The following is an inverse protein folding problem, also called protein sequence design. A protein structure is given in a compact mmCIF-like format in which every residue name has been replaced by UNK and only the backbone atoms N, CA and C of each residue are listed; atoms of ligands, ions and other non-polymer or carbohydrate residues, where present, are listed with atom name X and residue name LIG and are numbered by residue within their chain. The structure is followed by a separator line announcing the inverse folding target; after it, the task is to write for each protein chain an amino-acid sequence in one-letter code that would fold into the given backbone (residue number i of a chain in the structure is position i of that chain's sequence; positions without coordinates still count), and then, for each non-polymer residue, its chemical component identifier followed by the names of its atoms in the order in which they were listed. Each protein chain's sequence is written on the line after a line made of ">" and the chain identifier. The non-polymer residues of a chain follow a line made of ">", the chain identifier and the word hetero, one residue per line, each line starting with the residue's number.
data_IF_367274334451
#
_entry.id   IF_367274334451
#
_cell.length_a   1.000
_cell.length_b   1.000
_cell.length_c   1.000
_cell.angle_alpha   90.00
_cell.angle_beta   90.00
_cell.angle_gamma   90.00
#
_symmetry.space_group_name_H-M   'P 1'
#
loop_
_entity.id
_entity.type
_entity.pdbx_description
1 polymer ?
#
# COMPACT_ATOMS: atom_id res chain seq x y z
N UNK A 1 21.06 3.55 -9.51
CA UNK A 1 20.73 2.42 -8.50
C UNK A 1 19.54 1.22 -8.78
N UNK A 2 19.58 0.24 -9.56
CA UNK A 2 18.32 -0.13 -10.73
C UNK A 2 17.22 -0.67 -10.51
N UNK A 3 16.81 -1.07 -9.13
CA UNK A 3 15.26 -1.46 -9.19
C UNK A 3 14.36 -0.90 -7.82
N UNK A 4 13.87 0.13 -7.52
CA UNK A 4 13.34 0.74 -6.87
C UNK A 4 11.86 0.14 -6.54
N UNK A 5 11.53 -0.36 -7.89
CA UNK A 5 9.82 -0.97 -7.57
C UNK A 5 10.19 -2.44 -6.66
N UNK A 6 11.47 -2.86 -6.65
CA UNK A 6 11.46 -4.44 -5.96
C UNK A 6 11.63 -3.81 -4.67
N UNK A 7 12.46 -3.05 -4.34
CA UNK A 7 12.79 -2.55 -2.84
C UNK A 7 11.67 -2.09 -2.69
N UNK A 8 10.69 -1.25 -3.25
CA UNK A 8 9.10 -1.08 -2.64
C UNK A 8 8.22 -2.27 -2.06
N UNK A 9 8.14 -3.47 -3.26
CA UNK A 9 7.55 -4.44 -3.04
C UNK A 9 8.20 -5.32 -1.72
N UNK A 10 9.34 -5.67 -1.47
CA UNK A 10 10.19 -5.84 -0.40
C UNK A 10 9.66 -5.44 0.82
N UNK A 11 9.77 -4.17 0.91
CA UNK A 11 9.19 -2.78 2.51
C UNK A 11 7.63 -3.59 2.66
N UNK A 12 6.90 -3.53 1.21
CA UNK A 12 5.39 -3.93 1.85
C UNK A 12 5.18 -5.27 2.37
N UNK A 13 6.13 -6.16 1.93
CA UNK A 13 6.46 -7.94 2.67
C UNK A 13 6.69 -7.82 3.74
N UNK A 14 7.41 -6.96 4.09
CA UNK A 14 8.63 -6.66 5.71
C UNK A 14 7.52 -6.08 6.63
N UNK A 15 6.81 -4.93 5.82
CA UNK A 15 5.34 -4.52 6.80
C UNK A 15 4.64 -5.25 7.16
N UNK A 16 3.79 -5.90 6.37
CA UNK A 16 3.21 -6.92 6.49
C UNK A 16 3.40 -7.90 7.63
N UNK A 17 4.23 -8.38 7.36
CA UNK A 17 5.36 -9.67 8.19
C UNK A 17 5.20 -9.19 9.97
N UNK A 18 5.85 -7.67 10.17
CA UNK A 18 5.90 -7.25 11.55
C UNK A 18 4.93 -6.70 11.83
N UNK A 19 3.86 -6.00 11.13
CA UNK A 19 2.21 -5.70 11.40
C UNK A 19 1.59 -7.14 11.98
N UNK A 20 1.36 -7.88 11.08
CA UNK A 20 0.77 -9.37 11.75
C UNK A 20 1.83 -9.86 12.84
N UNK A 21 2.87 -9.93 13.03
CA UNK A 21 3.44 -10.12 13.96
C UNK A 21 3.63 -9.72 15.35
N UNK A 22 3.21 -8.17 15.02
CA UNK A 22 2.92 -7.33 16.38
C UNK A 22 1.36 -7.64 16.69
N UNK A 23 0.40 -8.09 15.93
CA UNK A 23 -0.62 -7.87 15.89
C UNK A 23 -1.35 -8.99 17.09
N UNK A 24 -0.47 -10.25 16.37
CA UNK A 24 -0.60 -11.15 17.17
C UNK A 24 0.65 -11.07 18.69
N UNK A 25 1.52 -10.66 18.63
CA UNK A 25 1.88 -10.65 20.09
C UNK A 25 1.16 -10.05 20.74
N UNK A 26 0.48 -8.95 20.54
CA UNK A 26 -0.18 -7.67 21.26
C UNK A 26 -1.89 -8.94 21.74
N UNK A 27 -2.41 -9.59 20.45
CA UNK A 27 -3.69 -10.12 20.44
C UNK A 27 -3.40 -11.26 22.01
N UNK A 28 -2.21 -12.75 21.37
CA UNK A 28 -2.04 -13.65 22.19
C UNK A 28 -1.41 -13.29 23.48
N UNK A 29 -0.26 -12.39 23.30
CA UNK A 29 0.54 -12.25 24.26
C UNK A 29 0.39 -11.54 24.97
N UNK A 30 -0.22 -9.69 25.00
CA UNK A 30 -0.62 -9.27 25.93
C UNK A 30 -2.23 -9.36 26.17
N UNK A 31 -3.21 -10.19 25.61
CA UNK A 31 -4.36 -10.17 25.99
C UNK A 31 -5.07 -8.82 25.46
N UNK A 32 -4.64 -8.00 24.81
CA UNK A 32 -5.03 -6.87 24.12
C UNK A 32 -6.75 -6.97 23.36
N UNK A 33 -7.76 -6.39 23.05
CA UNK A 33 -8.57 -6.15 22.55
C UNK A 33 -8.28 -6.58 21.55
N UNK A 34 -9.50 -7.25 20.19
CA UNK A 34 -8.84 -7.28 18.52
C UNK A 34 -8.56 -5.67 18.06
N UNK A 35 -9.95 -5.27 18.64
CA UNK A 35 -9.52 -3.50 18.14
C UNK A 35 -7.87 -2.68 18.08
N UNK A 36 -7.73 -3.04 19.86
CA UNK A 36 -6.21 -2.50 20.11
C UNK A 36 -5.51 -3.27 19.42
N UNK A 37 -5.32 -4.36 19.50
CA UNK A 37 -4.20 -5.49 18.99
C UNK A 37 -3.91 -4.67 17.20
N UNK A 38 -4.74 -5.15 16.66
CA UNK A 38 -5.40 -4.47 14.80
C UNK A 38 -4.37 -2.97 14.71
N UNK A 39 -5.21 -1.99 15.78
CA UNK A 39 -4.70 -0.29 15.27
C UNK A 39 -3.46 -0.38 15.94
N UNK A 40 -2.62 -1.10 16.63
CA UNK A 40 -1.16 -0.93 17.32
C UNK A 40 -0.56 -1.57 16.23
N UNK A 41 -0.70 -2.88 15.77
CA UNK A 41 0.23 -3.82 14.51
C UNK A 41 -0.02 -3.12 13.56
N UNK A 42 -0.96 -2.39 12.92
CA UNK A 42 -0.96 -1.68 11.49
C UNK A 42 -0.32 -0.63 11.63
N UNK A 43 -0.37 0.14 12.58
CA UNK A 43 0.15 1.85 13.06
C UNK A 43 2.05 1.25 13.15
N UNK A 44 2.37 0.00 13.87
CA UNK A 44 4.54 -0.13 13.92
C UNK A 44 4.31 -0.79 12.55
N UNK A 45 3.73 -1.78 11.56
CA UNK A 45 3.87 -1.55 10.39
C UNK A 45 3.95 -0.91 9.40
N UNK A 46 2.91 0.27 9.28
CA UNK A 46 3.12 1.64 8.72
C UNK A 46 4.30 2.58 9.30
N UNK A 47 4.43 2.31 10.54
CA UNK A 47 6.12 3.18 10.73
C UNK A 47 7.32 2.20 10.06
N UNK A 48 7.27 1.59 10.40
CA UNK A 48 8.41 0.34 10.00
C UNK A 48 8.11 0.36 8.22
N UNK A 49 7.06 0.46 7.79
CA UNK A 49 6.95 0.58 6.09
C UNK A 49 7.66 1.96 5.97
N UNK A 50 7.28 3.35 6.62
CA UNK A 50 7.91 4.21 6.12
C UNK A 50 9.62 4.46 6.42
N UNK A 51 10.00 4.25 7.40
CA UNK A 51 11.62 3.92 7.58
C UNK A 51 12.43 3.07 6.77
N UNK A 52 11.68 1.38 6.15
CA UNK A 52 12.18 1.31 5.30
C UNK A 52 12.14 1.62 4.02
N UNK A 53 11.31 2.31 3.42
CA UNK A 53 10.57 2.98 2.01
C UNK A 53 11.58 4.27 2.23
N UNK A 54 11.75 5.42 3.28
CA UNK A 54 12.51 6.67 3.03
C UNK A 54 14.32 5.99 2.65
N UNK A 55 14.86 5.18 4.01
CA UNK A 55 15.90 4.86 3.72
C UNK A 55 16.50 3.90 2.76
N UNK A 56 15.56 2.57 2.59
CA UNK A 56 15.96 1.66 1.85
C UNK A 56 15.61 2.05 0.51
N UNK A 57 14.52 2.46 0.28
CA UNK A 57 13.35 2.60 -1.10
C UNK A 57 13.97 3.98 -2.35
N UNK A 58 14.29 4.82 -1.15
CA UNK A 58 13.97 6.17 -1.69
C UNK A 58 15.49 6.98 -1.66
N UNK A 59 15.73 6.80 -0.29
CA UNK A 59 16.92 7.12 -0.02
C UNK A 59 16.42 8.70 0.16
N UNK A 60 16.13 9.36 0.88
CA UNK A 60 15.31 10.34 0.52
C UNK A 60 15.42 11.67 2.23
N UNK A 61 16.42 12.81 1.82
CA UNK A 61 16.76 13.60 2.67
C UNK A 61 15.56 14.23 3.34
N UNK A 62 14.93 14.13 2.54
CA UNK A 62 13.67 15.29 2.94
C UNK A 62 12.94 15.00 4.19
N UNK A 63 12.50 15.60 4.76
CA UNK A 63 11.46 16.26 6.34
C UNK A 63 10.46 15.03 6.49
N UNK A 64 11.11 14.18 7.48
CA UNK A 64 10.05 13.39 7.83
C UNK A 64 8.90 13.58 8.18
N UNK A 65 7.76 14.58 8.45
CA UNK A 65 6.73 14.75 8.60
C UNK A 65 6.29 15.03 7.54
N UNK A 66 6.87 15.83 6.43
CA UNK A 66 6.11 16.58 5.36
C UNK A 66 5.76 14.93 4.30
N UNK A 67 7.13 13.97 4.24
CA UNK A 67 7.01 13.05 3.81
C UNK A 67 5.68 11.89 4.21
N UNK A 68 5.31 12.03 5.60
CA UNK A 68 4.51 10.63 6.11
C UNK A 68 3.43 10.80 5.38
N UNK A 69 2.68 12.44 5.57
CA UNK A 69 1.39 13.21 5.46
C UNK A 69 0.84 13.24 4.04
N UNK A 70 2.25 13.14 3.13
CA UNK A 70 2.33 12.93 1.68
C UNK A 70 2.16 11.12 1.28
N UNK A 71 2.88 10.69 2.04
CA UNK A 71 3.33 8.88 1.81
C UNK A 71 1.53 8.20 1.76
N UNK A 72 0.93 8.88 3.05
CA UNK A 72 -0.74 8.51 3.71
C UNK A 72 -1.42 9.09 2.70
N UNK A 73 -1.40 10.48 1.89
CA UNK A 73 -2.64 11.10 1.29
C UNK A 73 -2.43 10.44 -0.28
N UNK A 74 -1.17 9.83 -0.51
CA UNK A 74 -1.12 8.94 -1.82
C UNK A 74 -1.78 7.50 -1.40
N UNK A 75 -2.02 6.89 -0.26
CA UNK A 75 -1.83 5.80 -0.39
C UNK A 75 -3.83 5.47 -0.06
N UNK A 76 -4.14 6.61 0.98
CA UNK A 76 -5.77 7.20 0.68
C UNK A 76 -5.87 7.49 -1.09
N UNK A 77 -5.65 8.43 -1.87
CA UNK A 77 -5.71 8.84 -2.85
C UNK A 77 -6.24 7.20 -4.05
N UNK A 78 -5.02 6.83 -4.07
CA UNK A 78 -4.61 5.96 -4.70
C UNK A 78 -5.65 4.19 -4.10
N UNK A 79 -5.98 4.40 -3.36
CA UNK A 79 -7.06 3.48 -2.72
C UNK A 79 -8.43 3.59 -3.05
N UNK A 80 -8.88 4.63 -2.80
CA UNK A 80 -10.05 5.83 -3.75
C UNK A 80 -10.68 5.47 -5.32
N UNK A 81 -9.59 5.60 -5.98
CA UNK A 81 -9.31 5.99 -7.15
C UNK A 81 -9.21 4.92 -7.47
N UNK A 82 -8.27 3.36 -6.88
CA UNK A 82 -8.29 2.41 -7.31
C UNK A 82 -9.25 1.25 -7.33
N UNK A 83 -9.79 1.25 -6.11
CA UNK A 83 -10.98 0.33 -5.77
C UNK A 83 -12.26 0.67 -6.78
N UNK A 84 -12.18 2.10 -6.70
CA UNK A 84 -13.71 2.70 -7.49
C UNK A 84 -13.14 2.66 -9.28
N UNK A 85 -11.83 2.58 -9.72
CA UNK A 85 -12.09 2.16 -11.03
C UNK A 85 -12.27 0.93 -11.44
N UNK A 86 -11.16 0.25 -10.58
CA UNK A 86 -11.53 -1.45 -10.84
C UNK A 86 -13.08 -2.06 -10.23
N UNK A 87 -13.65 -1.67 -10.11
CA UNK A 87 -14.86 -2.19 -9.40
C UNK A 87 -15.89 -1.60 -10.81
N UNK A 88 -15.88 -0.50 -11.64
CA UNK A 88 -16.43 -0.04 -12.32
C UNK A 88 -16.35 -0.44 -13.97
N UNK A 89 -14.73 -0.68 -14.11
CA UNK A 89 -14.32 -1.71 -14.81
C UNK A 89 -14.68 -2.87 -15.02
N UNK A 90 -15.07 -3.32 -14.03
CA UNK A 90 -14.31 -4.94 -14.01
C UNK A 90 -16.24 -5.19 -14.00
N UNK A 91 -16.91 -4.67 -13.31
CA UNK A 91 -18.51 -4.28 -13.42
C UNK A 91 -19.04 -3.69 -15.57
N UNK A 92 -18.01 -3.40 -15.81
CA UNK A 92 -18.81 -2.86 -17.57
C UNK A 92 -18.45 -4.16 -18.34
N UNK A 93 -16.92 -4.39 -18.16
CA UNK A 93 -16.44 -5.71 -18.85
C UNK A 93 -17.28 -6.77 -18.49
N UNK A 94 -17.45 -7.22 -17.37
CA UNK A 94 -18.28 -8.74 -16.86
C UNK A 94 -19.95 -8.81 -16.72
N UNK A 95 -20.50 -7.03 -17.42
CA UNK A 95 -21.56 -6.87 -17.35
C UNK A 95 -22.35 -7.74 -18.51
N UNK A 96 -21.54 -8.05 -19.63
CA UNK A 96 -22.45 -9.05 -20.61
C UNK A 96 -21.91 -10.65 -20.57
N UNK A 97 -21.43 -10.94 -19.36
CA UNK A 97 -21.04 -12.26 -19.27
C UNK A 97 -21.69 -12.68 -18.15
N UNK A 98 -23.01 -13.90 -18.60
CA UNK A 98 -23.78 -14.47 -18.02
C UNK A 98 -23.03 -15.50 -17.28
N UNK A 99 -22.09 -16.23 -17.47
CA UNK A 99 -21.54 -17.45 -17.59
C UNK A 99 -20.69 -17.27 -16.40
N UNK A 100 -20.40 -16.35 -15.33
CA UNK A 100 -19.65 -15.88 -14.98
C UNK A 100 -20.23 -16.21 -13.55
N UNK A 101 -20.09 -16.52 -12.49
CA UNK A 101 -20.66 -16.48 -10.64
C UNK A 101 -20.58 -15.27 -10.42
N UNK A 102 -21.45 -14.29 -9.47
CA UNK A 102 -20.82 -13.60 -8.81
C UNK A 102 -19.98 -13.30 -7.83
N UNK A 103 -19.49 -14.31 -7.22
CA UNK A 103 -18.60 -14.47 -6.21
C UNK A 103 -17.02 -14.29 -7.15
N UNK A 104 -16.70 -14.91 -8.25
CA UNK A 104 -15.69 -14.41 -9.09
C UNK A 104 -15.54 -13.25 -10.08
N UNK A 105 -16.83 -12.77 -9.58
CA UNK A 105 -16.67 -10.95 -10.66
C UNK A 105 -16.20 -9.98 -9.30
N UNK A 106 -16.10 -10.79 -8.84
CA UNK A 106 -15.50 -9.99 -7.01
C UNK A 106 -14.25 -10.12 -6.76
N UNK A 107 -13.66 -11.32 -6.85
CA UNK A 107 -12.18 -11.96 -7.18
C UNK A 107 -11.53 -11.16 -8.01
N UNK A 108 -12.13 -11.19 -9.47
CA UNK A 108 -11.84 -10.47 -10.59
C UNK A 108 -11.43 -8.82 -10.29
N UNK A 109 -12.20 -8.41 -9.69
CA UNK A 109 -12.84 -7.12 -9.07
C UNK A 109 -11.28 -6.96 -8.22
N UNK A 110 -11.11 -7.68 -7.28
CA UNK A 110 -10.99 -7.59 -5.94
C UNK A 110 -8.65 -7.15 -6.67
N UNK A 111 -8.90 -8.72 -7.41
CA UNK A 111 -7.44 -8.56 -7.94
C UNK A 111 -7.54 -7.54 -9.32
N UNK A 112 -8.08 -6.86 -10.13
CA UNK A 112 -7.94 -5.72 -10.51
C UNK A 112 -7.48 -4.38 -9.91
N UNK A 113 -8.32 -4.11 -8.63
CA UNK A 113 -8.10 -3.19 -8.45
C UNK A 113 -6.62 -3.47 -7.58
N UNK A 114 -6.40 -4.21 -6.80
CA UNK A 114 -5.27 -4.32 -6.38
C UNK A 114 -3.81 -3.91 -6.99
N UNK A 115 -4.18 -4.80 -8.62
CA UNK A 115 -2.94 -4.78 -9.54
C UNK A 115 -2.31 -2.92 -9.34
N UNK A 116 -3.99 -2.46 -10.11
CA UNK A 116 -4.00 -0.59 -10.05
C UNK A 116 -3.62 -0.26 -9.32
N UNK A 117 -3.73 -0.29 -8.33
CA UNK A 117 -3.54 0.27 -6.41
C UNK A 117 -2.11 0.18 -6.48
N UNK A 118 -1.13 -1.29 -6.94
CA UNK A 118 -0.20 -1.28 -6.34
C UNK A 118 0.65 -0.19 -7.49
N UNK A 119 0.72 -0.72 -8.55
CA UNK A 119 0.89 0.09 -9.61
C UNK A 119 0.92 1.93 -9.74
N UNK A 120 -0.48 2.46 -8.99
CA UNK A 120 -0.22 3.74 -8.98
C UNK A 120 0.09 4.14 -7.63
N UNK A 121 -0.02 3.22 -6.49
CA UNK A 121 0.46 3.95 -5.31
C UNK A 121 2.02 4.05 -5.66
N UNK A 122 3.00 3.01 -6.15
CA UNK A 122 4.60 2.97 -6.27
C UNK A 122 4.90 4.54 -7.37
N UNK A 123 3.81 4.67 -8.46
CA UNK A 123 3.91 5.70 -8.95
C UNK A 123 3.94 7.24 -8.46
N UNK A 124 2.98 7.07 -7.70
CA UNK A 124 2.72 8.36 -6.76
C UNK A 124 3.88 8.54 -5.56
N UNK A 125 4.28 7.48 -4.93
CA UNK A 125 5.04 7.22 -3.82
C UNK A 125 6.85 7.70 -4.68
N UNK A 126 6.43 7.26 -5.83
CA UNK A 126 8.31 7.73 -6.69
C UNK A 126 7.75 9.31 -7.55
N UNK A 127 6.69 9.67 -7.64
CA UNK A 127 6.59 11.21 -7.86
C UNK A 127 6.67 12.30 -7.04
N UNK A 128 5.30 12.01 -6.40
CA UNK A 128 4.88 13.02 -5.08
C UNK A 128 5.73 12.88 -3.64
N UNK A 129 5.75 11.71 -3.45
CA UNK A 129 6.54 11.18 -2.13
C UNK A 129 7.74 11.76 -1.34
N UNK A 130 8.66 11.37 -2.83
CA UNK A 130 10.10 11.38 -2.92
C UNK A 130 10.20 11.64 -4.63
N UNK A 131 10.37 12.59 -4.55
CA UNK A 131 10.32 12.93 -6.03
C UNK A 131 12.29 13.58 -5.62
N UNK A 132 12.79 12.53 -7.17
CA UNK A 132 14.06 12.96 -7.20
C UNK A 132 14.68 13.90 -7.62
N UNK A 133 15.44 14.90 -6.83
CA UNK A 133 15.83 16.08 -6.52
C UNK A 133 16.54 16.13 -8.47
N UNK A 134 16.17 17.22 -9.13
CA UNK A 134 16.61 17.37 -10.75
C UNK A 134 17.81 18.00 -10.22
N UNK A 135 18.93 17.42 -10.50
CA UNK A 135 20.01 18.22 -10.29
C UNK A 135 19.99 18.43 -11.89
N UNK A 136 19.69 20.03 -11.75
CA UNK A 136 20.20 21.05 -12.77
C UNK A 136 22.16 20.40 -13.22
N UNK A 137 22.00 19.74 -14.48
CA UNK A 137 23.33 20.31 -14.96
C UNK A 137 23.50 21.12 -15.85
#
# INVERSE_FOLDING_TARGET
>A
MRYPFIRFLLVGIINTMVGLTCMYLFLHGLGFSYWAATFLGNTIGACVSFFLNRSFTFKSSHSITKSIFRFIAVILLCYFVSYYLGENIVALLLSQQHSISAGMKTDIAVLTSTILYTLLNYAGQKRFVFPKKMENK
#
